data_IF_497966916001
#
_entry.id   IF_497966916001
#
_cell.length_a   1.000
_cell.length_b   1.000
_cell.length_c   1.000
_cell.angle_alpha   90.00
_cell.angle_beta   90.00
_cell.angle_gamma   90.00
#
_symmetry.space_group_name_H-M   'P 1'
#
loop_
_entity.id
_entity.type
_entity.pdbx_description
1 polymer ?
#
# COMPACT_ATOMS: atom_id res chain seq x y z
N UNK A 1 5.11 5.47 25.48
CA UNK A 1 5.14 5.28 24.42
C UNK A 1 4.98 6.64 23.51
N UNK A 2 6.41 6.55 22.30
CA UNK A 2 6.39 7.55 21.68
C UNK A 2 4.82 7.48 19.97
N UNK A 3 4.31 8.04 20.67
CA UNK A 3 2.90 8.59 19.48
C UNK A 3 3.27 9.05 17.96
N UNK A 4 4.48 9.53 18.17
CA UNK A 4 5.47 10.62 16.90
C UNK A 4 5.29 9.36 15.77
N UNK A 5 6.00 8.38 16.30
CA UNK A 5 6.32 6.96 14.92
C UNK A 5 5.00 6.25 14.34
N UNK A 6 3.89 6.04 15.48
CA UNK A 6 2.81 5.73 14.45
C UNK A 6 1.92 6.87 13.70
N UNK A 7 2.47 8.01 14.27
CA UNK A 7 1.88 9.01 13.29
C UNK A 7 2.23 9.32 11.61
N UNK A 8 3.75 8.91 11.42
CA UNK A 8 4.70 9.28 10.52
C UNK A 8 4.32 7.71 9.58
N UNK A 9 3.88 6.65 9.86
CA UNK A 9 3.24 5.75 9.12
C UNK A 9 2.31 6.43 8.21
N UNK A 10 0.74 6.67 9.30
CA UNK A 10 -0.05 6.74 8.60
C UNK A 10 0.14 8.13 8.00
N UNK A 11 1.14 8.95 8.09
CA UNK A 11 1.13 10.66 7.08
C UNK A 11 1.60 9.91 6.13
N UNK A 12 2.86 8.84 5.76
CA UNK A 12 3.34 8.06 5.02
C UNK A 12 2.01 7.45 3.90
N UNK A 13 1.17 7.11 4.36
CA UNK A 13 0.31 6.07 3.49
C UNK A 13 -0.87 7.19 3.08
N UNK A 14 -0.73 8.53 3.78
CA UNK A 14 -1.56 9.64 3.14
C UNK A 14 -0.79 10.19 1.64
N UNK A 15 0.00 10.25 1.75
CA UNK A 15 1.08 10.37 0.34
C UNK A 15 1.93 9.78 -0.57
N UNK A 16 0.41 9.68 -1.89
CA UNK A 16 0.76 8.87 -3.01
C UNK A 16 2.13 8.90 -3.20
N UNK A 17 3.03 9.87 -3.40
CA UNK A 17 4.53 9.55 -3.69
C UNK A 17 5.35 9.32 -2.53
N UNK A 18 4.92 8.98 -1.12
CA UNK A 18 5.77 8.58 -0.29
C UNK A 18 5.78 7.37 -0.32
N UNK A 19 7.23 6.59 0.13
CA UNK A 19 7.01 5.21 0.49
C UNK A 19 6.90 4.99 1.87
N UNK A 20 5.79 4.20 1.93
CA UNK A 20 5.01 4.80 3.36
C UNK A 20 5.74 2.89 4.15
N UNK A 21 6.92 2.39 3.21
CA UNK A 21 7.54 1.13 4.37
C UNK A 21 6.94 0.16 4.13
N UNK A 22 7.60 -0.91 5.45
CA UNK A 22 6.78 -2.46 5.62
C UNK A 22 5.44 -1.95 6.44
N UNK A 23 4.38 -2.70 5.34
CA UNK A 23 3.11 -2.58 5.94
C UNK A 23 2.71 -3.57 6.49
N UNK A 24 1.61 -4.03 7.61
CA UNK A 24 0.93 -5.00 7.45
C UNK A 24 0.05 -5.55 6.66
N UNK A 25 -0.74 -6.58 7.04
CA UNK A 25 -2.16 -6.96 5.91
C UNK A 25 -3.19 -5.71 5.70
N UNK A 26 -3.62 -5.59 7.43
CA UNK A 26 -4.53 -3.95 7.69
C UNK A 26 -3.94 -2.58 7.25
N UNK A 27 -2.77 -2.55 7.18
CA UNK A 27 -2.13 -1.28 6.58
C UNK A 27 -2.50 -1.22 5.12
N UNK A 28 -2.00 -2.29 4.32
CA UNK A 28 -2.23 -2.62 3.00
C UNK A 28 -3.60 -2.34 2.66
N UNK A 29 -4.98 -3.27 3.04
CA UNK A 29 -6.05 -3.43 2.59
C UNK A 29 -6.33 -1.63 3.13
N UNK A 30 -6.09 -1.23 4.17
CA UNK A 30 -6.76 0.58 4.52
C UNK A 30 -6.20 1.24 3.58
N UNK A 31 -4.78 1.32 2.59
CA UNK A 31 -3.60 2.07 2.01
C UNK A 31 -4.49 1.56 0.86
N UNK A 32 -5.34 0.41 0.21
CA UNK A 32 -6.09 0.20 -0.62
C UNK A 32 -7.16 1.07 -1.04
N UNK A 33 -8.40 0.85 0.18
CA UNK A 33 -9.33 1.81 0.81
C UNK A 33 -9.24 3.27 0.52
N UNK A 34 -8.22 3.66 0.85
CA UNK A 34 -7.46 5.26 0.98
C UNK A 34 -7.26 5.63 -0.83
N UNK A 35 -6.18 5.10 -1.71
CA UNK A 35 -5.90 5.57 -2.88
C UNK A 35 -6.68 5.15 -3.94
N UNK A 36 -8.17 4.73 -3.56
CA UNK A 36 -9.27 4.38 -4.61
C UNK A 36 -9.04 5.07 -6.26
N UNK A 37 -8.48 6.39 -6.05
CA UNK A 37 -8.41 7.05 -7.42
C UNK A 37 -6.96 6.89 -7.77
N UNK A 38 -5.76 6.57 -7.45
CA UNK A 38 -4.89 6.12 -7.87
C UNK A 38 -4.59 4.99 -8.58
N UNK A 39 -3.90 4.81 -9.46
CA UNK A 39 -3.25 3.83 -10.24
C UNK A 39 -1.70 3.05 -9.47
N UNK A 40 -1.55 1.49 -9.54
CA UNK A 40 -0.89 0.70 -8.93
C UNK A 40 0.47 1.51 -9.97
N UNK A 41 0.74 1.87 -10.51
CA UNK A 41 1.76 2.39 -11.31
C UNK A 41 2.17 3.88 -11.37
N UNK A 42 1.31 4.69 -10.75
CA UNK A 42 1.82 5.78 -10.41
C UNK A 42 1.94 5.86 -8.97
N UNK A 43 0.59 5.17 -8.44
CA UNK A 43 1.11 5.54 -6.17
C UNK A 43 1.77 4.93 -5.94
N UNK A 44 3.03 4.80 -5.25
CA UNK A 44 3.94 4.21 -4.07
C UNK A 44 2.97 3.74 -3.47
N UNK A 45 2.24 4.13 -2.41
CA UNK A 45 1.32 3.63 -1.31
C UNK A 45 0.66 2.39 -1.68
N UNK A 46 -0.09 2.47 -3.13
CA UNK A 46 -0.95 1.61 -3.80
C UNK A 46 -0.21 0.49 -4.05
N UNK A 47 1.04 0.75 -4.98
CA UNK A 47 2.17 -0.21 -5.61
C UNK A 47 2.50 -1.18 -4.17
N UNK A 48 2.98 -0.43 -3.47
CA UNK A 48 3.33 -1.42 -1.80
C UNK A 48 2.73 -2.30 -1.24
N UNK A 49 1.02 -0.89 -1.22
CA UNK A 49 0.36 -2.20 -0.70
C UNK A 49 -0.92 -3.27 -1.22
N UNK A 50 0.00 -3.30 -3.15
CA UNK A 50 -0.12 -4.50 -3.67
C UNK A 50 0.38 -5.65 -3.41
N UNK A 51 1.76 -5.04 -2.95
CA UNK A 51 2.62 -6.61 -3.05
C UNK A 51 2.58 -7.21 -1.72
N UNK A 52 2.71 -6.10 -0.69
CA UNK A 52 2.29 -6.93 0.51
C UNK A 52 0.64 -7.81 0.20
N UNK A 53 -0.43 -7.84 -0.25
CA UNK A 53 -1.31 -8.22 -0.32
C UNK A 53 -1.17 -9.43 -1.14
N UNK A 54 -0.39 -9.57 -1.89
CA UNK A 54 -0.04 -10.66 -2.85
C UNK A 54 1.11 -11.33 -2.31
N UNK A 55 2.02 -10.97 -1.80
CA UNK A 55 2.83 -11.70 -0.79
C UNK A 55 2.30 -12.63 0.16
N UNK A 56 1.60 -11.81 1.09
CA UNK A 56 0.55 -12.71 1.93
C UNK A 56 -0.74 -13.67 1.53
N UNK A 57 -0.46 -13.91 0.00
CA UNK A 57 -1.78 -14.77 -0.17
C UNK A 57 -3.25 -14.12 -0.51
N UNK A 58 -3.02 -12.86 -0.13
CA UNK A 58 -4.38 -12.16 0.30
C UNK A 58 -5.22 -11.24 -1.28
N UNK A 59 -4.27 -11.43 -2.46
CA UNK A 59 -4.54 -10.74 -3.50
C UNK A 59 -3.70 -11.61 -4.54
N UNK A 60 -4.49 -12.77 -5.39
CA UNK A 60 -3.81 -13.13 -6.16
C UNK A 60 -4.29 -12.61 -7.60
N UNK A 61 -3.22 -12.06 -8.34
CA UNK A 61 -2.76 -11.28 -9.51
C UNK A 61 -3.68 -12.34 -10.81
N UNK A 62 -4.58 -11.82 -11.70
CA UNK A 62 -4.81 -12.70 -13.05
C UNK A 62 -3.90 -11.97 -13.76
N UNK A 63 -3.65 -13.17 -15.23
CA UNK A 63 -2.08 -12.72 -16.09
C UNK A 63 -2.13 -11.15 -16.80
N UNK A 64 -3.62 -11.01 -17.02
CA UNK A 64 -3.66 -9.47 -17.31
C UNK A 64 -3.01 -8.01 -16.53
N UNK A 65 -2.62 -8.69 -15.12
CA UNK A 65 -2.53 -7.64 -14.00
C UNK A 65 -1.09 -8.28 -13.49
N UNK A 66 -0.28 -8.91 -14.50
CA UNK A 66 1.28 -8.71 -14.29
C UNK A 66 1.48 -7.72 -15.10
N UNK A 67 2.97 -6.85 -14.85
CA UNK A 67 3.45 -6.07 -16.16
C UNK A 67 3.92 -7.01 -16.72
N UNK A 68 3.36 -6.26 -17.75
CA UNK A 68 3.74 -6.60 -19.64
C UNK A 68 4.78 -6.02 -20.05
#
# INVERSE_FOLDING_TARGET
MQLTNLNMHVAAMLACGADPGIMTVEQAHAAMQLHLDCTVDRCRVRRRARTTLVEEGRCVLDERALPC
#
